data_IF_243759472617
#
_entry.id   IF_243759472617
#
_cell.length_a   1.000
_cell.length_b   1.000
_cell.length_c   1.000
_cell.angle_alpha   90.00
_cell.angle_beta   90.00
_cell.angle_gamma   90.00
#
_symmetry.space_group_name_H-M   'P 1'
#
loop_
_entity.id
_entity.type
_entity.pdbx_description
1 polymer ?
#
# COMPACT_ATOMS: atom_id res chain seq x y z
N UNK A 1 -34.02 -0.95 -1.00
CA UNK A 1 -33.92 -0.27 -2.31
C UNK A 1 -32.41 -0.32 -2.71
N UNK A 2 -32.30 -0.77 -3.62
CA UNK A 2 -31.02 -1.17 -4.05
C UNK A 2 -30.29 -0.24 -5.00
N UNK A 3 -29.25 0.86 -4.48
CA UNK A 3 -28.60 1.19 -5.59
C UNK A 3 -28.50 1.15 -6.85
N UNK A 4 -29.34 2.37 -7.58
CA UNK A 4 -28.49 1.23 -9.25
C UNK A 4 -27.35 1.65 -9.41
N UNK A 5 -26.38 1.08 -9.64
CA UNK A 5 -24.63 1.35 -9.75
C UNK A 5 -24.44 1.75 -10.89
N UNK A 6 -25.66 1.52 -12.18
CA UNK A 6 -25.28 1.58 -13.39
C UNK A 6 -25.18 2.63 -13.58
N UNK A 7 -24.20 3.80 -14.73
CA UNK A 7 -23.94 4.60 -15.14
C UNK A 7 -24.70 5.11 -16.40
N UNK A 8 -25.59 6.02 -16.20
CA UNK A 8 -26.14 6.14 -17.95
C UNK A 8 -27.60 7.06 -18.26
N UNK A 9 -28.36 6.26 -18.64
CA UNK A 9 -30.07 7.00 -18.67
C UNK A 9 -30.65 6.61 -17.60
N UNK A 10 -31.26 7.92 -17.83
CA UNK A 10 -32.66 8.00 -16.92
C UNK A 10 -33.95 6.79 -17.43
N UNK A 11 -34.18 5.89 -16.42
CA UNK A 11 -35.36 5.34 -17.09
C UNK A 11 -36.67 5.42 -16.93
N UNK A 12 -37.62 5.10 -17.33
CA UNK A 12 -38.85 5.41 -17.23
C UNK A 12 -39.65 5.50 -15.42
N UNK A 13 -38.78 5.35 -14.83
CA UNK A 13 -39.10 4.59 -13.33
C UNK A 13 -38.44 6.11 -12.88
N UNK A 14 -36.65 6.34 -12.75
CA UNK A 14 -36.47 7.44 -11.78
C UNK A 14 -36.93 8.89 -13.33
N UNK A 15 -37.90 8.68 -14.76
CA UNK A 15 -38.43 9.51 -14.68
C UNK A 15 -39.64 9.96 -14.26
N UNK A 16 -40.81 8.98 -13.38
CA UNK A 16 -41.86 8.63 -13.24
C UNK A 16 -42.30 9.68 -11.93
N UNK A 17 -41.56 10.88 -11.33
CA UNK A 17 -42.00 11.98 -9.93
C UNK A 17 -40.87 12.43 -9.82
N UNK A 18 -40.79 14.22 -9.78
CA UNK A 18 -40.07 14.44 -8.97
C UNK A 18 -39.09 13.83 -8.09
N UNK A 19 -39.59 12.86 -7.23
CA UNK A 19 -38.62 12.61 -6.00
C UNK A 19 -37.69 11.50 -6.91
N UNK A 20 -38.18 10.72 -7.63
CA UNK A 20 -37.66 9.54 -8.42
C UNK A 20 -36.80 10.15 -9.30
N UNK A 21 -36.41 11.29 -9.83
CA UNK A 21 -35.57 12.06 -11.11
C UNK A 21 -34.74 12.64 -9.79
N UNK A 22 -35.03 13.12 -8.77
CA UNK A 22 -34.05 13.51 -7.63
C UNK A 22 -32.87 12.60 -7.10
N UNK A 23 -33.83 11.41 -6.61
CA UNK A 23 -33.04 10.12 -6.20
C UNK A 23 -31.94 9.43 -7.27
N UNK A 24 -32.15 9.99 -8.27
CA UNK A 24 -31.73 9.43 -9.16
C UNK A 24 -29.81 10.37 -9.88
N UNK A 25 -30.69 11.80 -9.88
CA UNK A 25 -29.70 12.47 -9.70
C UNK A 25 -28.44 12.61 -8.82
N UNK A 26 -29.01 12.29 -7.65
CA UNK A 26 -28.06 12.08 -6.21
C UNK A 26 -27.68 11.09 -6.72
N UNK A 27 -27.79 9.72 -6.77
CA UNK A 27 -27.03 8.36 -7.08
C UNK A 27 -26.08 8.66 -8.29
N UNK A 28 -26.32 9.07 -9.18
CA UNK A 28 -25.09 9.70 -10.25
C UNK A 28 -23.94 10.57 -10.05
N UNK A 29 -24.55 11.47 -8.66
CA UNK A 29 -23.33 12.25 -8.33
C UNK A 29 -22.50 11.13 -7.32
N UNK A 30 -23.18 10.66 -6.20
CA UNK A 30 -22.03 10.12 -5.28
C UNK A 30 -21.42 8.62 -6.29
N UNK A 31 -21.78 8.05 -7.18
CA UNK A 31 -21.26 7.14 -8.58
C UNK A 31 -19.77 7.79 -8.91
N UNK A 32 -20.38 8.84 -8.85
CA UNK A 32 -18.94 9.39 -9.45
C UNK A 32 -17.95 9.98 -8.79
N UNK A 33 -18.14 9.14 -7.30
CA UNK A 33 -16.99 10.11 -6.57
C UNK A 33 -16.44 8.68 -6.03
N UNK A 34 -15.06 8.75 -5.96
CA UNK A 34 -14.12 7.44 -5.57
C UNK A 34 -13.66 7.78 -4.25
N UNK A 35 -13.47 6.91 -3.29
CA UNK A 35 -13.50 6.42 -2.08
C UNK A 35 -12.16 5.53 -2.09
N UNK A 36 -11.89 4.25 -2.53
CA UNK A 36 -11.01 3.66 -2.49
C UNK A 36 -11.39 2.62 -3.25
N UNK A 37 -10.32 1.79 -3.84
CA UNK A 37 -10.66 0.80 -5.02
C UNK A 37 -9.60 -0.28 -4.99
N UNK A 38 -9.88 -1.87 -5.15
CA UNK A 38 -8.82 -2.60 -5.50
C UNK A 38 -8.13 -2.18 -6.78
N UNK A 39 -6.84 -2.19 -6.46
CA UNK A 39 -5.76 -2.30 -7.50
C UNK A 39 -4.44 -3.08 -8.12
N UNK A 40 -3.63 -3.16 -9.23
CA UNK A 40 -2.91 -4.11 -9.38
C UNK A 40 -1.93 -3.13 -9.91
N UNK A 41 -0.45 -3.91 -8.85
CA UNK A 41 0.75 -2.79 -9.57
C UNK A 41 1.22 -3.02 -10.72
N UNK A 42 0.89 -1.99 -11.85
CA UNK A 42 1.57 -2.86 -13.37
C UNK A 42 2.76 -2.07 -13.57
N UNK A 43 3.45 -0.83 -12.67
CA UNK A 43 4.51 -0.24 -12.68
C UNK A 43 5.12 0.23 -11.45
N UNK A 44 6.37 -0.41 -10.97
CA UNK A 44 7.02 0.73 -10.10
C UNK A 44 8.10 1.75 -11.06
N UNK A 45 7.85 2.89 -10.25
CA UNK A 45 8.47 4.23 -10.48
C UNK A 45 9.65 4.03 -9.82
N UNK A 46 10.49 4.84 -9.91
CA UNK A 46 12.37 5.01 -9.22
C UNK A 46 11.90 6.12 -8.33
N UNK A 47 10.42 7.23 -8.35
CA UNK A 47 10.04 8.17 -7.64
C UNK A 47 9.47 8.10 -6.26
N UNK A 48 9.26 6.73 -6.01
CA UNK A 48 8.82 6.06 -5.18
C UNK A 48 7.14 5.79 -5.14
N UNK A 49 6.40 6.30 -6.55
CA UNK A 49 5.07 6.10 -6.56
C UNK A 49 4.72 5.11 -7.72
N UNK A 50 3.73 3.99 -8.17
CA UNK A 50 3.24 3.16 -8.73
C UNK A 50 2.52 3.40 -9.74
N UNK A 51 2.13 2.42 -11.21
CA UNK A 51 1.20 3.07 -11.49
C UNK A 51 0.75 1.42 -11.44
N UNK A 52 -0.93 1.66 -11.49
CA UNK A 52 -1.90 0.56 -10.91
C UNK A 52 -3.04 0.27 -12.06
N UNK A 53 -3.46 -0.75 -12.20
CA UNK A 53 -4.87 -0.72 -12.91
C UNK A 53 -5.84 -1.00 -11.73
N UNK A 54 -7.00 -0.38 -11.50
CA UNK A 54 -8.06 -0.69 -10.80
C UNK A 54 -8.52 -2.63 -11.51
N UNK A 55 -9.18 -3.05 -10.37
CA UNK A 55 -9.33 -4.56 -10.61
C UNK A 55 -10.99 -4.66 -10.97
N UNK A 56 -11.86 -3.72 -9.93
CA UNK A 56 -13.06 -3.36 -10.03
C UNK A 56 -13.18 -2.63 -11.30
N UNK A 57 -14.08 -3.24 -12.50
CA UNK A 57 -14.99 -2.38 -13.73
C UNK A 57 -16.17 -1.84 -12.84
N UNK A 58 -16.64 -0.83 -13.97
CA UNK A 58 -17.27 0.08 -14.06
C UNK A 58 -18.52 -0.46 -14.88
N UNK A 59 -20.45 -0.31 -14.55
CA UNK A 59 -21.04 -0.93 -15.58
C UNK A 59 -21.74 0.40 -16.23
N UNK A 60 -21.78 0.00 -17.50
CA UNK A 60 -22.51 0.39 -18.34
C UNK A 60 -23.85 0.86 -18.17
N UNK A 61 -25.09 1.19 -18.59
CA UNK A 61 -26.08 1.49 -18.89
C UNK A 61 -27.33 0.32 -19.23
N UNK A 62 -26.54 -0.38 -19.78
CA UNK A 62 -26.63 -1.90 -19.91
C UNK A 62 -26.32 -3.25 -19.14
N UNK A 63 -25.66 -2.76 -18.05
CA UNK A 63 -24.80 -3.92 -17.01
C UNK A 63 -23.24 -4.53 -18.00
N UNK A 64 -23.37 -4.00 -18.91
CA UNK A 64 -22.01 -4.26 -19.19
C UNK A 64 -20.59 -3.68 -18.62
N UNK A 65 -19.37 -4.92 -19.03
CA UNK A 65 -18.45 -4.44 -18.03
C UNK A 65 -17.37 -3.28 -18.72
N UNK A 66 -17.21 -2.37 -17.81
CA UNK A 66 -16.34 -1.19 -18.41
C UNK A 66 -15.13 -0.56 -17.51
N UNK A 67 -13.91 -1.06 -18.21
CA UNK A 67 -12.30 -1.23 -17.21
C UNK A 67 -12.17 0.10 -17.15
N UNK A 68 -11.85 0.67 -16.14
CA UNK A 68 -11.02 1.99 -15.50
C UNK A 68 -9.43 1.89 -16.46
N UNK A 69 -9.04 2.62 -17.19
CA UNK A 69 -7.53 3.19 -17.24
C UNK A 69 -6.76 3.14 -16.27
N UNK A 70 -5.58 2.81 -16.32
CA UNK A 70 -4.53 2.71 -16.06
C UNK A 70 -4.78 3.70 -15.15
N UNK A 71 -3.85 4.03 -13.48
CA UNK A 71 -4.02 4.92 -12.69
C UNK A 71 -2.57 5.18 -12.97
N UNK A 72 -1.88 6.45 -12.82
CA UNK A 72 -0.42 7.03 -13.01
C UNK A 72 0.03 7.74 -11.70
N UNK A 73 1.45 7.14 -11.11
CA UNK A 73 2.37 7.80 -10.10
C UNK A 73 1.63 7.85 -8.86
N UNK A 74 1.05 7.15 -8.44
CA UNK A 74 0.67 7.01 -7.00
C UNK A 74 1.43 6.70 -6.60
N UNK A 75 1.64 7.57 -5.39
CA UNK A 75 2.27 7.24 -4.05
C UNK A 75 2.32 6.13 -3.37
N UNK A 76 3.49 5.22 -3.19
CA UNK A 76 2.85 4.42 -1.82
C UNK A 76 3.14 4.37 -0.60
N UNK A 77 2.47 4.27 0.66
CA UNK A 77 2.39 4.24 1.63
C UNK A 77 3.89 3.28 2.77
N UNK A 78 4.58 3.78 3.33
CA UNK A 78 6.11 3.01 3.86
C UNK A 78 5.43 3.18 5.42
N UNK A 79 5.67 2.19 6.43
CA UNK A 79 5.95 1.96 7.46
C UNK A 79 7.44 2.79 7.60
N UNK A 80 6.91 4.19 7.96
CA UNK A 80 8.23 5.57 8.20
C UNK A 80 7.91 6.41 9.35
N UNK A 81 8.88 6.83 10.01
CA UNK A 81 9.00 7.68 10.69
C UNK A 81 9.85 8.76 11.05
N UNK A 82 9.87 10.24 10.64
CA UNK A 82 11.34 10.46 10.47
C UNK A 82 12.53 9.64 9.51
N UNK A 83 13.62 9.81 10.37
CA UNK A 83 14.49 9.10 9.21
C UNK A 83 14.79 7.36 9.74
N UNK A 84 13.53 6.83 10.16
CA UNK A 84 13.19 5.29 10.38
C UNK A 84 12.26 4.54 9.98
N UNK A 85 12.66 3.23 9.42
CA UNK A 85 11.16 2.86 8.48
C UNK A 85 11.53 1.37 8.48
N UNK A 86 10.37 0.67 8.14
CA UNK A 86 10.30 -0.55 7.67
C UNK A 86 10.31 -0.56 5.63
N UNK A 87 11.17 -0.53 5.22
CA UNK A 87 10.99 -1.08 4.15
C UNK A 87 10.32 -2.40 3.35
N UNK A 88 8.79 -2.26 2.67
CA UNK A 88 8.85 -3.52 1.92
C UNK A 88 7.76 -2.78 0.10
N UNK A 89 9.22 -2.51 -0.55
CA UNK A 89 8.21 -1.36 -1.70
C UNK A 89 8.03 -2.50 -2.85
N UNK A 90 6.30 -2.05 -3.07
CA UNK A 90 5.51 -2.65 -3.96
C UNK A 90 6.11 -3.49 -5.27
N UNK A 91 5.94 -4.46 -5.77
CA UNK A 91 6.47 -5.08 -6.93
C UNK A 91 5.35 -5.57 -7.78
N UNK A 92 5.50 -5.38 -9.61
CA UNK A 92 4.42 -6.00 -10.66
C UNK A 92 3.94 -6.70 -10.35
N UNK A 93 2.46 -7.12 -10.44
CA UNK A 93 1.35 -7.66 -10.16
C UNK A 93 0.95 -7.66 -8.63
N UNK A 94 1.44 -7.48 -7.74
CA UNK A 94 0.88 -7.20 -6.13
C UNK A 94 -0.43 -6.17 -6.24
N UNK A 95 -1.54 -6.77 -5.36
CA UNK A 95 -3.04 -6.54 -5.54
C UNK A 95 -2.96 -5.79 -4.02
N UNK A 96 -3.50 -4.40 -4.01
CA UNK A 96 -3.75 -3.85 -3.05
C UNK A 96 -4.78 -2.48 -3.05
N UNK A 97 -4.99 -1.57 -2.05
CA UNK A 97 -5.71 -0.76 -2.25
C UNK A 97 -5.25 0.27 -2.71
N UNK A 98 -5.75 0.97 -3.99
CA UNK A 98 -6.11 2.83 -4.30
C UNK A 98 -6.95 3.40 -3.41
N UNK A 99 -6.75 4.51 -2.39
CA UNK A 99 -7.55 5.59 -1.72
C UNK A 99 -7.44 6.41 -2.16
N UNK A 100 -8.47 7.67 -2.30
CA UNK A 100 -8.40 8.85 -3.20
C UNK A 100 -8.66 9.66 -2.46
N UNK A 101 -7.50 10.90 -2.01
CA UNK A 101 -7.75 12.37 -1.48
C UNK A 101 -9.59 13.02 -1.58
N UNK A 102 -9.94 13.06 -0.61
CA UNK A 102 -11.02 14.26 -0.90
C UNK A 102 -10.84 15.66 -1.93
N UNK A 103 -9.86 15.78 -1.91
CA UNK A 103 -8.76 17.24 -3.01
C UNK A 103 -7.86 16.56 -3.67
N UNK A 104 -7.54 18.02 -5.16
CA UNK A 104 -6.12 17.84 -5.64
C UNK A 104 -5.03 17.84 -4.93
N UNK A 105 -4.03 16.74 -4.63
CA UNK A 105 -3.23 16.44 -3.78
C UNK A 105 -1.44 16.96 -4.95
N UNK A 106 -1.59 17.46 -5.85
CA UNK A 106 -0.10 17.32 -6.49
C UNK A 106 0.45 18.48 -6.23
N UNK A 107 0.30 19.72 -5.45
CA UNK A 107 0.47 20.70 -4.88
C UNK A 107 1.49 19.99 -3.57
N UNK A 108 0.94 19.26 -3.17
CA UNK A 108 1.27 18.46 -1.83
C UNK A 108 2.57 17.63 -1.91
N UNK A 109 1.92 17.12 -2.86
CA UNK A 109 3.28 16.03 -3.75
C UNK A 109 4.45 16.49 -3.97
N UNK A 110 4.77 17.80 -5.10
CA UNK A 110 5.75 18.60 -4.64
C UNK A 110 6.27 19.04 -3.81
N UNK A 111 5.92 20.10 -3.19
CA UNK A 111 6.14 20.93 -2.10
C UNK A 111 6.38 20.32 -0.81
N UNK A 112 5.90 19.33 -0.29
CA UNK A 112 5.47 18.44 0.83
C UNK A 112 4.87 19.93 2.07
N UNK A 113 4.83 20.89 1.38
CA UNK A 113 4.58 21.37 2.63
C UNK A 113 2.34 21.63 2.49
N UNK A 114 2.03 22.77 3.21
CA UNK A 114 0.66 23.38 3.47
C UNK A 114 0.35 23.92 2.01
N UNK A 115 -0.74 23.43 1.09
CA UNK A 115 -0.83 24.08 -0.04
C UNK A 115 -2.31 23.82 -1.26
N UNK A 116 -2.76 25.13 -1.74
CA UNK A 116 -4.08 24.97 -2.03
C UNK A 116 -3.81 23.68 -3.75
N UNK A 117 -5.43 23.29 -3.20
CA UNK A 117 -5.43 22.45 -4.84
C UNK A 117 -4.89 23.09 -5.92
N UNK A 118 -4.76 21.99 -6.91
CA UNK A 118 -4.31 22.69 -7.78
C UNK A 118 -5.00 22.97 -9.27
N UNK A 119 -6.25 21.90 -8.95
CA UNK A 119 -7.44 21.91 -9.53
C UNK A 119 -8.84 22.33 -8.27
N UNK A 120 -10.03 22.05 -8.85
CA UNK A 120 -11.10 21.61 -8.62
C UNK A 120 -11.53 20.06 -8.59
N UNK A 121 -10.56 19.22 -8.80
CA UNK A 121 -11.25 18.20 -8.40
C UNK A 121 -11.42 17.68 -6.90
N UNK A 122 -12.58 16.48 -7.33
CA UNK A 122 -12.66 16.00 -6.20
C UNK A 122 -13.05 14.47 -5.79
N UNK A 123 -12.53 14.03 -5.00
CA UNK A 123 -12.54 12.83 -4.72
C UNK A 123 -12.31 11.74 -6.09
N UNK A 124 -10.93 12.40 -6.80
CA UNK A 124 -10.83 11.87 -8.09
C UNK A 124 -9.44 9.97 -8.06
N UNK A 125 -9.82 10.05 -8.93
CA UNK A 125 -8.65 8.51 -8.95
C UNK A 125 -7.43 9.07 -9.08
N UNK A 126 -7.08 10.37 -9.37
CA UNK A 126 -5.90 10.61 -10.10
C UNK A 126 -5.26 11.27 -8.73
N UNK A 127 -5.67 11.62 -7.94
CA UNK A 127 -5.24 11.65 -6.38
C UNK A 127 -5.39 10.92 -5.19
N UNK A 128 -4.89 9.71 -5.92
CA UNK A 128 -4.67 8.26 -4.99
C UNK A 128 -3.17 8.10 -4.85
N UNK A 129 -3.54 7.35 -3.48
CA UNK A 129 -2.40 6.81 -2.73
C UNK A 129 -2.45 5.48 -2.44
N UNK A 130 -1.42 4.64 -3.23
CA UNK A 130 -1.50 3.36 -2.68
C UNK A 130 -0.98 3.04 -1.52
N UNK A 131 -1.74 1.98 -0.93
CA UNK A 131 -1.08 0.72 0.10
C UNK A 131 -1.65 -0.43 -0.29
N UNK A 132 -0.20 -1.21 -0.41
CA UNK A 132 0.18 -2.73 -0.20
C UNK A 132 -0.41 -3.73 0.88
N UNK A 133 -1.04 -4.98 0.27
CA UNK A 133 -0.29 -6.12 0.98
C UNK A 133 -2.01 -6.63 1.25
N UNK A 134 -2.95 -6.90 0.26
CA UNK A 134 -4.33 -6.93 -0.28
C UNK A 134 -3.90 -8.24 -0.86
N UNK A 135 -4.74 -9.51 -0.84
CA UNK A 135 -4.97 -10.77 -1.32
C UNK A 135 -3.79 -11.09 -2.52
N UNK A 136 -2.52 -10.56 -1.50
CA UNK A 136 -1.35 -11.01 -2.24
C UNK A 136 -1.20 -12.84 -1.58
N UNK A 137 -0.08 -13.61 -2.58
CA UNK A 137 0.54 -14.82 -1.75
C UNK A 137 1.18 -14.32 -0.51
N UNK A 138 1.34 -15.57 0.09
CA UNK A 138 2.12 -15.47 1.21
C UNK A 138 3.80 -15.23 0.91
N UNK A 139 4.41 -14.07 1.88
CA UNK A 139 5.90 -13.71 1.62
C UNK A 139 6.34 -14.87 1.70
N UNK A 140 7.65 -15.08 1.29
CA UNK A 140 8.33 -16.20 1.58
C UNK A 140 9.77 -15.36 2.59
N UNK A 141 9.88 -14.06 2.64
CA UNK A 141 11.02 -13.00 3.25
C UNK A 141 9.83 -12.30 3.83
N UNK A 142 10.14 -12.76 5.21
CA UNK A 142 9.35 -12.07 6.69
C UNK A 142 9.74 -11.54 7.72
N UNK A 143 9.42 -10.57 8.49
CA UNK A 143 9.16 -10.52 10.15
C UNK A 143 7.63 -10.78 10.61
N UNK A 144 7.88 -12.15 11.59
CA UNK A 144 6.78 -12.31 12.14
C UNK A 144 6.42 -12.57 14.09
N UNK A 145 5.45 -11.53 14.37
CA UNK A 145 5.57 -11.71 15.76
C UNK A 145 4.43 -12.72 16.16
N UNK A 146 5.37 -14.04 16.40
CA UNK A 146 4.23 -15.60 16.88
C UNK A 146 3.18 -15.22 17.95
N UNK A 147 2.46 -16.11 18.01
CA UNK A 147 1.64 -16.05 19.52
C UNK A 147 1.99 -16.80 20.57
N UNK A 148 3.14 -17.87 20.30
CA UNK A 148 3.80 -18.51 20.46
C UNK A 148 5.51 -17.56 21.76
N UNK A 149 4.90 -16.24 21.54
CA UNK A 149 5.57 -15.38 22.14
C UNK A 149 7.66 -15.37 21.77
N UNK A 150 7.58 -15.56 20.38
CA UNK A 150 9.18 -15.01 19.56
C UNK A 150 8.57 -14.44 18.32
N UNK A 151 9.98 -13.95 18.13
CA UNK A 151 9.73 -13.40 16.45
C UNK A 151 10.47 -14.02 15.59
N UNK A 152 9.73 -14.53 14.64
CA UNK A 152 10.44 -14.92 13.43
C UNK A 152 11.12 -14.06 12.88
N UNK A 153 12.47 -14.25 12.18
CA UNK A 153 12.82 -13.48 10.50
C UNK A 153 13.33 -14.26 10.14
N UNK A 154 12.49 -14.95 8.48
CA UNK A 154 12.31 -15.51 7.47
C UNK A 154 13.26 -14.65 6.42
N UNK A 155 14.33 -15.21 6.54
CA UNK A 155 15.37 -15.01 5.25
C UNK A 155 16.58 -15.99 4.47
N UNK A 156 16.93 -15.83 3.12
CA UNK A 156 17.82 -16.43 3.05
C UNK A 156 19.48 -16.13 3.36
N UNK A 157 19.25 -14.38 3.45
CA UNK A 157 20.59 -13.79 4.42
C UNK A 157 19.91 -12.81 5.38
N UNK A 158 19.94 -12.84 6.54
CA UNK A 158 19.64 -11.58 7.60
C UNK A 158 21.60 -10.92 7.59
N UNK A 159 21.59 -9.68 6.82
CA UNK A 159 22.44 -8.95 7.11
C UNK A 159 22.39 -7.65 8.30
N UNK A 160 23.23 -7.64 9.13
CA UNK A 160 23.19 -7.25 9.92
C UNK A 160 24.26 -5.78 10.35
N UNK A 161 24.58 -4.68 9.64
CA UNK A 161 25.01 -3.54 9.10
C UNK A 161 25.85 -2.63 10.32
N UNK A 162 25.55 -3.10 11.78
CA UNK A 162 25.70 -2.68 13.01
C UNK A 162 26.08 -3.63 13.94
N UNK A 163 26.33 -3.41 14.95
CA UNK A 163 26.43 -4.44 16.34
C UNK A 163 25.27 -4.71 16.83
N UNK A 164 25.65 -5.93 17.02
CA UNK A 164 24.49 -7.49 17.20
C UNK A 164 24.85 -7.51 18.62
N UNK A 165 23.75 -6.82 19.72
CA UNK A 165 23.46 -7.40 21.02
C UNK A 165 22.57 -8.72 21.62
N UNK A 166 22.93 -9.30 22.30
CA UNK A 166 22.03 -10.29 22.84
C UNK A 166 22.02 -10.61 24.58
N UNK A 167 20.89 -9.80 24.73
CA UNK A 167 20.97 -9.01 26.53
C UNK A 167 21.33 -10.45 27.22
N UNK A 168 21.05 -11.59 26.89
CA UNK A 168 21.28 -12.92 27.95
C UNK A 168 22.40 -13.89 27.36
N UNK A 169 23.20 -12.96 26.60
CA UNK A 169 24.43 -13.56 25.80
C UNK A 169 25.84 -13.49 26.62
N UNK A 170 26.09 -15.44 26.72
CA UNK A 170 27.70 -15.18 27.86
C UNK A 170 28.22 -14.10 26.96
N UNK A 171 29.18 -13.60 27.83
CA UNK A 171 30.56 -13.00 27.38
C UNK A 171 31.79 -13.09 27.96
N UNK A 172 32.76 -13.51 27.49
CA UNK A 172 34.08 -14.33 27.70
C UNK A 172 34.91 -14.30 26.60
N UNK A 173 36.03 -14.80 27.26
CA UNK A 173 37.40 -15.51 26.41
C UNK A 173 37.62 -17.08 26.82
N UNK A 174 38.07 -17.32 25.67
CA UNK A 174 37.77 -19.45 25.71
C UNK A 174 39.36 -19.98 24.35
N UNK A 175 39.78 -20.36 24.77
CA UNK A 175 40.84 -20.76 23.99
C UNK A 175 40.38 -22.42 23.48
N UNK A 176 40.16 -22.49 22.17
CA UNK A 176 40.26 -23.80 21.29
C UNK A 176 41.49 -24.71 22.23
N UNK A 177 41.32 -25.79 21.13
CA UNK A 177 42.19 -27.09 21.71
C UNK A 177 43.50 -27.01 20.71
N UNK A 178 43.42 -26.15 19.72
CA UNK A 178 43.91 -25.92 18.29
C UNK A 178 44.67 -24.45 18.97
N UNK A 179 44.27 -23.97 20.21
CA UNK A 179 44.99 -22.44 21.05
C UNK A 179 44.88 -21.38 20.28
N UNK A 180 43.50 -21.31 19.46
CA UNK A 180 42.83 -20.04 19.42
C UNK A 180 41.93 -19.73 19.98
N UNK A 181 41.96 -18.23 20.25
CA UNK A 181 41.69 -17.38 21.05
C UNK A 181 40.02 -17.02 20.33
N UNK A 182 38.77 -17.25 21.29
CA UNK A 182 38.13 -17.07 20.85
C UNK A 182 36.69 -15.94 21.58
N UNK A 183 36.82 -14.85 20.98
CA UNK A 183 36.18 -13.90 21.70
C UNK A 183 34.42 -13.96 21.67
N UNK A 184 34.12 -14.14 22.82
CA UNK A 184 32.61 -14.19 22.81
C UNK A 184 31.97 -12.63 22.96
N UNK A 185 31.42 -11.81 22.76
CA UNK A 185 30.28 -11.06 23.16
C UNK A 185 29.23 -10.65 23.42
N UNK A 186 28.49 -10.72 24.31
CA UNK A 186 26.73 -10.85 24.27
C UNK A 186 26.20 -12.26 23.28
N UNK A 187 26.95 -13.12 23.70
CA UNK A 187 26.69 -14.46 23.05
C UNK A 187 27.05 -14.60 21.21
N UNK A 188 27.33 -13.65 20.42
CA UNK A 188 27.85 -13.84 19.32
C UNK A 188 29.38 -13.66 19.37
N UNK A 189 30.48 -14.44 18.35
CA UNK A 189 31.50 -14.71 18.44
C UNK A 189 32.26 -13.13 17.51
N UNK A 190 33.04 -12.41 18.16
CA UNK A 190 33.53 -11.35 17.58
C UNK A 190 35.13 -11.57 17.18
N UNK A 191 35.47 -12.54 17.38
CA UNK A 191 36.63 -12.29 16.66
C UNK A 191 37.82 -13.97 16.85
N UNK A 192 38.64 -14.59 16.47
CA UNK A 192 39.02 -15.59 16.31
C UNK A 192 40.41 -15.51 16.23
N UNK A 193 41.32 -15.10 17.12
CA UNK A 193 42.60 -15.19 16.89
C UNK A 193 43.86 -16.18 17.03
#
# INVERSE_FOLDING_TARGET
MSLDIRQGNQTKFSASSDYNALVFFFTQMINKKHTMTLVQVRQVNDDNTVNVQPLVNMLDSKGNAVPYGVLFSLPFVRLQGGNTGVLCDPKIGDIGLAIFADRDITNVIETKEQSNPNSYRVMSMSDGIYLSGVLNPEPTQYLNFNNGGFVELVSALVKISGNLSVGTGATGVFSSSTGQVINVNNGVITNIL
#
